data_IF_911173920155
#
_entry.id   IF_911173920155
#
_cell.length_a   1.000
_cell.length_b   1.000
_cell.length_c   1.000
_cell.angle_alpha   90.00
_cell.angle_beta   90.00
_cell.angle_gamma   90.00
#
_symmetry.space_group_name_H-M   'P 1'
#
loop_
_entity.id
_entity.type
_entity.pdbx_description
1 polymer ?
#
# COMPACT_ATOMS: atom_id res chain seq x y z
N UNK A 1 -4.75 13.93 -20.41
CA UNK A 1 -4.46 12.96 -19.31
C UNK A 1 -3.33 12.73 -18.71
N UNK A 2 -3.04 13.12 -17.62
CA UNK A 2 -1.64 13.71 -17.18
C UNK A 2 -1.02 11.86 -16.90
N UNK A 3 0.10 11.72 -17.57
CA UNK A 3 0.88 10.34 -16.71
C UNK A 3 1.29 11.02 -15.74
N UNK A 4 0.48 10.83 -14.82
CA UNK A 4 0.63 11.20 -13.32
C UNK A 4 1.71 9.61 -13.01
N UNK A 5 2.68 9.82 -12.47
CA UNK A 5 3.63 7.90 -11.86
C UNK A 5 2.25 7.59 -11.07
N UNK A 6 1.18 6.84 -11.04
CA UNK A 6 0.80 6.13 -9.89
C UNK A 6 1.60 5.63 -8.98
N UNK A 7 1.76 6.08 -7.91
CA UNK A 7 2.33 5.67 -6.87
C UNK A 7 1.85 4.30 -6.23
N UNK A 8 2.52 2.88 -6.26
CA UNK A 8 2.31 1.63 -5.70
C UNK A 8 3.35 1.48 -4.70
N UNK A 9 3.08 0.56 -3.80
CA UNK A 9 3.41 0.51 -2.85
C UNK A 9 2.39 -1.26 -2.49
N UNK A 10 4.13 -1.94 -2.30
CA UNK A 10 3.60 -3.81 -1.94
C UNK A 10 3.65 -3.76 -0.91
N UNK A 11 2.90 -3.97 0.14
CA UNK A 11 3.39 -5.06 1.68
C UNK A 11 2.21 -6.45 1.82
N UNK A 12 2.70 -6.70 2.75
CA UNK A 12 2.22 -7.83 3.16
C UNK A 12 0.96 -7.32 4.60
N UNK A 13 -0.44 -8.40 4.09
CA UNK A 13 -1.31 -8.58 5.24
C UNK A 13 -0.97 -10.17 6.18
N UNK A 14 -0.71 -9.55 7.42
CA UNK A 14 0.00 -10.37 8.15
C UNK A 14 -1.40 -10.78 9.17
N UNK A 15 -1.98 -11.91 9.58
CA UNK A 15 -2.63 -11.91 10.97
C UNK A 15 -1.91 -12.21 12.22
N UNK A 16 -2.35 -12.40 13.24
CA UNK A 16 -1.45 -11.87 14.42
C UNK A 16 -1.44 -13.33 14.75
N UNK A 17 -0.40 -14.16 15.25
CA UNK A 17 -0.53 -15.53 15.66
C UNK A 17 -0.62 -16.35 14.54
N UNK A 18 -0.74 -16.04 12.98
CA UNK A 18 -0.55 -16.73 12.08
C UNK A 18 0.52 -16.10 11.06
N UNK A 19 0.09 -17.15 9.67
CA UNK A 19 1.30 -16.95 8.42
C UNK A 19 0.97 -15.39 7.80
N UNK A 20 1.66 -15.16 7.12
CA UNK A 20 1.41 -14.49 5.97
C UNK A 20 0.10 -14.23 5.35
N UNK A 21 -1.02 -14.14 5.51
CA UNK A 21 -2.63 -13.80 4.59
C UNK A 21 -2.10 -13.90 2.82
N UNK A 22 -1.81 -12.40 2.95
CA UNK A 22 -1.47 -12.62 1.56
C UNK A 22 -0.67 -11.05 1.00
N UNK A 23 -0.67 -10.68 0.12
CA UNK A 23 -0.01 -9.63 -0.87
C UNK A 23 -1.52 -8.18 -1.09
N UNK A 24 -1.04 -7.07 -0.22
CA UNK A 24 -1.40 -5.95 -0.47
C UNK A 24 -0.98 -4.99 -1.19
N UNK A 25 -1.40 -4.79 -2.19
CA UNK A 25 -1.24 -4.01 -3.17
C UNK A 25 -1.62 -2.26 -3.12
N UNK A 26 -1.03 -1.30 -2.48
CA UNK A 26 -1.68 -0.10 -1.79
C UNK A 26 -1.21 1.11 -3.38
N UNK A 27 -2.25 1.42 -3.97
CA UNK A 27 -2.14 2.84 -4.56
C UNK A 27 -2.37 4.28 -3.64
N UNK A 28 -1.69 5.20 -3.73
CA UNK A 28 -1.85 6.19 -3.66
C UNK A 28 -3.41 6.76 -4.28
N UNK A 29 -3.38 7.65 -3.14
CA UNK A 29 -5.11 8.37 -3.99
C UNK A 29 -5.23 9.93 -3.63
N UNK A 30 -6.40 10.50 -4.34
CA UNK A 30 -5.86 11.99 -4.17
C UNK A 30 -6.08 12.60 -3.15
N UNK A 31 -6.28 12.48 -1.75
CA UNK A 31 -5.94 13.02 -0.48
C UNK A 31 -4.60 12.41 -0.05
N UNK A 32 -3.72 11.77 -0.92
CA UNK A 32 -2.75 11.20 -0.67
C UNK A 32 -2.22 10.74 0.28
N UNK A 33 -3.65 9.85 0.83
CA UNK A 33 -3.65 8.72 1.80
C UNK A 33 -3.22 7.36 0.61
N UNK A 34 -3.08 6.42 0.99
CA UNK A 34 -2.80 5.09 0.39
C UNK A 34 -3.82 3.75 0.93
N UNK A 35 -4.49 3.27 -0.01
CA UNK A 35 -5.80 2.38 -0.12
C UNK A 35 -5.29 0.96 -1.32
N UNK A 36 -6.06 -0.09 -0.64
CA UNK A 36 -5.45 -1.46 -1.68
C UNK A 36 -6.53 -2.74 -0.72
N UNK A 37 -6.07 -4.08 -1.22
CA UNK A 37 -7.10 -4.87 -0.69
C UNK A 37 -5.86 -6.22 -0.56
N UNK A 38 -6.08 -6.96 0.49
CA UNK A 38 -5.44 -8.13 0.40
C UNK A 38 -5.86 -9.00 -0.48
N UNK A 39 -5.29 -9.65 -1.25
CA UNK A 39 -5.42 -10.48 -2.54
C UNK A 39 -5.64 -11.85 -2.34
N UNK A 40 -5.76 -11.99 -1.08
CA UNK A 40 -6.06 -13.64 -0.81
C UNK A 40 -8.06 -13.42 0.19
N UNK A 41 -7.44 -12.77 0.95
CA UNK A 41 -9.11 -12.65 1.92
C UNK A 41 -9.64 -11.26 1.74
N UNK A 42 -9.28 -10.51 0.79
CA UNK A 42 -10.08 -8.80 0.45
C UNK A 42 -9.92 -8.44 1.56
N UNK A 43 -9.35 -8.33 2.83
CA UNK A 43 -9.29 -7.35 3.62
C UNK A 43 -8.89 -5.39 3.09
N UNK A 44 -9.61 -4.66 3.20
CA UNK A 44 -9.12 -3.48 3.17
C UNK A 44 -7.96 -2.85 4.18
N UNK A 45 -7.00 -2.63 3.07
CA UNK A 45 -6.02 -1.68 4.18
C UNK A 45 -6.09 0.01 3.75
N UNK A 46 -6.60 0.70 4.42
CA UNK A 46 -6.11 2.12 4.52
C UNK A 46 -5.36 2.52 5.20
N UNK A 47 -4.09 3.56 5.20
CA UNK A 47 -2.95 3.85 5.56
C UNK A 47 -3.34 5.27 5.09
N UNK A 48 -3.69 5.92 6.26
CA UNK A 48 -3.58 7.62 6.28
C UNK A 48 -2.11 8.08 5.78
N UNK A 49 -2.25 9.56 5.64
CA UNK A 49 -0.80 9.99 4.76
C UNK A 49 0.43 9.98 6.28
N UNK A 50 0.96 8.72 5.90
CA UNK A 50 2.63 8.75 6.88
C UNK A 50 3.48 9.13 5.75
N UNK A 51 4.24 10.02 6.46
CA UNK A 51 5.43 10.49 5.94
C UNK A 51 6.38 9.57 6.01
N UNK A 52 6.79 8.57 6.70
CA UNK A 52 7.92 7.80 6.76
C UNK A 52 7.59 6.91 5.52
N UNK A 53 6.44 6.53 5.70
CA UNK A 53 6.11 5.56 4.46
C UNK A 53 5.81 5.84 2.86
N UNK A 54 5.58 7.18 2.97
CA UNK A 54 6.16 7.94 1.53
C UNK A 54 7.16 8.15 1.13
N UNK A 55 8.35 8.55 2.34
CA UNK A 55 9.57 8.40 2.19
C UNK A 55 10.46 6.99 1.49
N UNK A 56 9.83 5.68 2.65
CA UNK A 56 10.06 4.70 2.24
C UNK A 56 9.69 4.24 0.79
N UNK A 57 8.42 4.30 0.06
CA UNK A 57 8.30 4.23 -1.25
C UNK A 57 8.83 4.56 -2.04
N UNK A 58 9.32 6.13 -1.68
CA UNK A 58 10.15 6.76 -2.91
C UNK A 58 11.40 6.64 -2.94
N UNK A 59 12.42 5.49 -1.83
CA UNK A 59 13.71 5.24 -1.44
C UNK A 59 13.79 4.05 -2.30
N UNK A 60 12.57 3.01 -2.55
CA UNK A 60 12.67 1.66 -3.27
C UNK A 60 12.23 1.84 -4.87
N UNK A 61 12.16 3.39 -4.95
CA UNK A 61 12.12 3.38 -6.64
C UNK A 61 13.30 3.80 -7.43
N UNK A 62 14.58 3.23 -7.01
CA UNK A 62 15.71 3.49 -8.06
C UNK A 62 16.18 1.82 -8.30
#
# INVERSE_FOLDING_TARGET
MTTGSQFVAITLHRIPRKEVCGVVVLSQQEDASWAGKCSKCGGEFRLERDPKFEAQVRAMRN
#
